data_IF_269317096411
#
_entry.id   IF_269317096411
#
_cell.length_a   1.000
_cell.length_b   1.000
_cell.length_c   1.000
_cell.angle_alpha   90.00
_cell.angle_beta   90.00
_cell.angle_gamma   90.00
#
_symmetry.space_group_name_H-M   'P 1'
#
loop_
_entity.id
_entity.type
_entity.pdbx_description
1 polymer ?
#
# COMPACT_ATOMS: atom_id res chain seq x y z
N UNK A 1 41.59 19.79 -36.43
CA UNK A 1 41.46 18.36 -36.36
C UNK A 1 40.26 18.23 -35.41
N UNK A 2 39.64 18.99 -34.20
CA UNK A 2 38.72 18.95 -33.53
C UNK A 2 37.45 18.78 -34.05
N UNK A 3 36.74 18.76 -35.25
CA UNK A 3 35.70 18.77 -35.46
C UNK A 3 35.10 17.62 -36.27
N UNK A 4 36.07 16.27 -35.58
CA UNK A 4 36.02 15.09 -35.99
C UNK A 4 35.64 14.38 -34.57
N UNK A 5 36.23 15.06 -33.67
CA UNK A 5 36.26 14.60 -32.80
C UNK A 5 34.93 14.71 -31.38
N UNK A 6 34.55 15.62 -31.85
CA UNK A 6 32.88 16.24 -31.55
C UNK A 6 32.16 15.54 -32.28
N UNK A 7 32.40 15.25 -33.71
CA UNK A 7 30.91 13.85 -34.26
C UNK A 7 31.35 12.65 -33.72
N UNK A 8 32.32 12.35 -33.25
CA UNK A 8 32.50 10.92 -32.62
C UNK A 8 31.64 10.73 -31.29
N UNK A 9 32.31 11.89 -30.33
CA UNK A 9 31.90 11.81 -29.32
C UNK A 9 30.00 11.52 -28.91
N UNK A 10 29.94 12.58 -29.91
CA UNK A 10 28.27 12.43 -29.92
C UNK A 10 27.31 11.18 -30.44
N UNK A 11 27.98 10.70 -31.37
CA UNK A 11 27.42 9.24 -32.10
C UNK A 11 27.68 8.29 -31.00
N UNK A 12 29.14 8.52 -29.74
CA UNK A 12 28.85 7.19 -28.89
C UNK A 12 27.62 7.60 -27.75
N UNK A 13 27.51 8.90 -27.57
CA UNK A 13 26.32 9.36 -26.83
C UNK A 13 25.29 8.99 -26.99
N UNK A 14 24.63 9.13 -28.41
CA UNK A 14 23.38 8.34 -28.95
C UNK A 14 23.51 6.80 -29.09
N UNK A 15 24.12 5.91 -29.04
CA UNK A 15 24.41 4.86 -28.94
C UNK A 15 24.20 4.92 -27.71
N UNK A 16 24.92 4.96 -26.80
CA UNK A 16 24.69 4.57 -25.21
C UNK A 16 23.00 5.54 -24.78
N UNK A 17 22.33 6.04 -25.39
CA UNK A 17 21.06 6.84 -24.84
C UNK A 17 20.36 5.33 -25.79
N UNK A 18 20.64 5.38 -26.76
CA UNK A 18 19.93 4.22 -27.20
C UNK A 18 19.49 2.64 -26.82
N UNK A 19 21.03 2.45 -26.14
CA UNK A 19 20.97 1.05 -25.61
C UNK A 19 20.62 1.33 -23.78
N UNK A 20 20.66 2.64 -23.37
CA UNK A 20 19.94 2.96 -22.17
C UNK A 20 18.16 3.08 -22.12
N UNK A 21 18.00 3.10 -23.15
CA UNK A 21 16.65 3.31 -23.83
C UNK A 21 15.54 2.07 -24.20
N UNK A 22 16.59 1.08 -24.68
CA UNK A 22 16.52 -0.55 -24.99
C UNK A 22 16.54 -1.36 -24.25
N UNK A 23 17.62 -0.69 -23.18
CA UNK A 23 16.99 -1.63 -22.01
C UNK A 23 15.98 -1.43 -20.99
N UNK A 24 16.14 0.25 -20.82
CA UNK A 24 14.56 0.23 -20.27
C UNK A 24 12.92 0.04 -20.97
N UNK A 25 12.81 -0.08 -22.48
CA UNK A 25 11.91 -0.78 -22.90
C UNK A 25 11.70 -2.49 -22.87
N UNK A 26 12.79 -3.01 -22.11
CA UNK A 26 13.22 -4.46 -21.73
C UNK A 26 12.49 -4.89 -20.64
N UNK A 27 11.26 -4.17 -20.17
CA UNK A 27 10.58 -4.85 -19.17
C UNK A 27 9.76 -5.83 -19.92
N UNK A 28 10.14 -7.47 -19.56
CA UNK A 28 9.36 -8.49 -19.71
C UNK A 28 7.67 -8.41 -19.57
N UNK A 29 6.87 -7.65 -20.31
CA UNK A 29 5.70 -7.48 -20.45
C UNK A 29 5.47 -9.06 -20.22
N UNK A 30 4.75 -9.25 -19.18
CA UNK A 30 3.68 -11.01 -19.55
C UNK A 30 3.12 -11.15 -20.77
N UNK A 31 3.16 -11.93 -20.40
CA UNK A 31 1.79 -12.28 -22.24
C UNK A 31 0.73 -12.68 -21.77
N UNK A 32 -0.19 -12.85 -22.78
CA UNK A 32 -2.09 -13.07 -22.42
C UNK A 32 -1.80 -14.14 -21.76
N UNK A 33 -1.01 -15.31 -21.65
CA UNK A 33 -1.01 -16.31 -20.98
C UNK A 33 -1.00 -16.33 -19.53
N UNK A 34 -0.17 -15.49 -19.08
CA UNK A 34 -0.56 -14.83 -17.69
C UNK A 34 -1.78 -14.54 -17.39
N UNK A 35 -2.65 -13.90 -17.44
CA UNK A 35 -3.51 -13.97 -17.11
C UNK A 35 -4.19 -14.93 -17.11
N UNK A 36 -4.33 -15.77 -18.02
CA UNK A 36 -5.25 -17.07 -18.24
C UNK A 36 -4.54 -17.97 -16.99
N UNK A 37 -3.53 -18.24 -16.36
CA UNK A 37 -2.72 -19.26 -15.64
C UNK A 37 -3.54 -18.72 -14.20
N UNK A 38 -3.30 -17.40 -14.19
CA UNK A 38 -3.28 -16.68 -12.87
C UNK A 38 -5.22 -17.06 -12.65
N UNK A 39 -5.97 -16.65 -13.61
CA UNK A 39 -7.34 -17.67 -13.34
C UNK A 39 -7.66 -19.04 -13.46
N UNK A 40 -6.71 -19.89 -13.74
CA UNK A 40 -7.14 -21.02 -13.71
C UNK A 40 -6.41 -21.85 -12.20
N UNK A 41 -5.37 -21.14 -11.76
CA UNK A 41 -4.67 -21.77 -10.64
C UNK A 41 -5.23 -20.92 -9.44
N UNK A 42 -4.70 -19.32 -9.66
CA UNK A 42 -5.30 -18.61 -8.40
C UNK A 42 -6.62 -17.92 -7.82
N UNK A 43 -7.31 -17.41 -9.01
CA UNK A 43 -8.45 -17.05 -8.80
C UNK A 43 -9.63 -18.32 -8.57
N UNK A 44 -9.36 -19.67 -9.01
CA UNK A 44 -9.96 -20.68 -8.69
C UNK A 44 -10.10 -21.33 -7.80
N UNK A 45 -8.80 -21.04 -7.10
CA UNK A 45 -8.29 -21.63 -5.24
C UNK A 45 -9.79 -20.12 -4.29
N UNK A 46 -8.58 -19.10 -4.67
CA UNK A 46 -9.66 -17.80 -4.33
C UNK A 46 -11.30 -18.21 -4.27
N UNK A 47 -11.57 -18.48 -5.25
CA UNK A 47 -13.16 -18.59 -5.18
C UNK A 47 -13.47 -19.42 -4.15
N UNK A 48 -12.77 -21.20 -4.36
CA UNK A 48 -13.36 -21.56 -3.37
C UNK A 48 -12.94 -21.38 -1.58
N UNK A 49 -12.25 -20.97 -1.81
CA UNK A 49 -11.79 -20.43 -0.30
C UNK A 49 -12.94 -19.18 0.29
N UNK A 50 -13.45 -18.36 -0.87
CA UNK A 50 -14.57 -17.23 -0.84
C UNK A 50 -16.04 -17.58 -0.72
N UNK A 51 -15.81 -19.01 -1.00
CA UNK A 51 -17.39 -19.52 -1.24
C UNK A 51 -17.40 -20.63 0.33
N UNK A 52 -16.75 -20.95 0.92
CA UNK A 52 -16.34 -21.14 2.05
C UNK A 52 -16.61 -20.52 3.34
N UNK A 53 -16.15 -19.17 2.98
CA UNK A 53 -16.25 -18.09 3.66
C UNK A 53 -17.52 -17.14 3.42
N UNK A 54 -18.35 -17.45 4.38
CA UNK A 54 -19.56 -16.80 4.19
C UNK A 54 -19.56 -15.18 3.60
N UNK A 55 -20.89 -14.49 2.63
CA UNK A 55 -20.94 -13.68 2.31
C UNK A 55 -20.89 -12.61 3.37
N UNK A 56 -21.38 -12.40 4.30
CA UNK A 56 -21.65 -11.54 5.46
C UNK A 56 -20.04 -11.55 5.68
N UNK A 57 -18.93 -12.34 5.27
CA UNK A 57 -17.48 -12.25 5.90
C UNK A 57 -16.85 -11.34 5.14
N UNK A 58 -17.13 -11.30 3.94
CA UNK A 58 -15.99 -10.37 2.93
C UNK A 58 -15.87 -9.42 3.31
N UNK A 59 -16.22 -8.20 3.77
CA UNK A 59 -15.46 -7.40 4.07
C UNK A 59 -15.11 -7.30 5.44
N UNK A 60 -14.35 -8.19 6.24
CA UNK A 60 -14.04 -8.60 7.43
C UNK A 60 -12.63 -8.80 6.73
N UNK A 61 -11.70 -7.85 7.17
CA UNK A 61 -10.15 -7.91 7.03
C UNK A 61 -9.47 -8.74 7.45
N UNK A 62 -9.97 -9.15 9.25
CA UNK A 62 -9.47 -10.21 10.05
C UNK A 62 -9.90 -11.79 8.90
N UNK A 63 -11.08 -11.51 8.31
CA UNK A 63 -11.67 -13.32 7.83
C UNK A 63 -10.49 -13.31 6.48
N UNK A 64 -10.26 -12.07 5.70
CA UNK A 64 -10.46 -12.20 4.25
C UNK A 64 -8.86 -12.17 3.91
N UNK A 65 -7.88 -11.41 4.93
CA UNK A 65 -6.50 -11.51 4.96
C UNK A 65 -5.54 -12.53 4.50
N UNK A 66 -5.76 -13.90 5.21
CA UNK A 66 -4.78 -14.70 4.99
C UNK A 66 -5.41 -14.99 3.48
N UNK A 67 -6.50 -14.95 2.65
CA UNK A 67 -7.22 -15.85 1.62
C UNK A 67 -6.46 -14.60 0.44
N UNK A 68 -6.22 -13.31 0.79
CA UNK A 68 -5.84 -12.31 -0.01
C UNK A 68 -4.68 -12.72 -0.24
N UNK A 69 -3.64 -12.82 0.83
CA UNK A 69 -2.58 -12.67 1.14
C UNK A 69 -2.10 -14.16 -0.13
N UNK A 70 -2.74 -15.32 0.11
CA UNK A 70 -2.33 -16.59 -0.51
C UNK A 70 -2.41 -16.36 -1.93
N UNK A 71 -3.75 -15.49 -2.49
CA UNK A 71 -4.20 -15.39 -3.68
C UNK A 71 -2.70 -14.19 -4.32
N UNK A 72 -2.18 -13.50 -3.49
CA UNK A 72 -1.32 -12.58 -3.93
C UNK A 72 0.27 -13.34 -4.15
N UNK A 73 0.47 -14.21 -2.99
CA UNK A 73 1.42 -14.87 -3.42
C UNK A 73 1.24 -15.96 -4.57
N UNK A 74 0.23 -16.69 -4.89
CA UNK A 74 0.24 -17.48 -6.24
C UNK A 74 0.54 -16.29 -7.34
N UNK A 75 -0.30 -14.93 -7.39
CA UNK A 75 -0.14 -14.18 -8.57
C UNK A 75 1.46 -13.73 -9.17
N UNK A 76 2.15 -14.04 -7.97
CA UNK A 76 3.47 -13.75 -8.24
C UNK A 76 4.59 -15.34 -8.37
N UNK A 77 4.11 -16.21 -7.96
CA UNK A 77 4.38 -17.12 -7.90
C UNK A 77 4.64 -17.28 -9.25
N UNK A 78 3.52 -17.05 -9.91
CA UNK A 78 2.93 -17.85 -11.36
C UNK A 78 3.96 -16.84 -12.52
N UNK A 79 4.19 -15.22 -11.73
CA UNK A 79 4.89 -14.55 -12.42
C UNK A 79 6.50 -14.93 -12.33
N UNK A 80 7.18 -15.26 -11.48
CA UNK A 80 8.56 -15.59 -11.40
C UNK A 80 8.37 -16.52 -12.59
N UNK A 81 7.35 -17.87 -12.56
CA UNK A 81 7.72 -19.24 -12.82
C UNK A 81 7.78 -18.63 -14.45
N UNK A 82 7.01 -17.62 -14.98
CA UNK A 82 6.79 -17.18 -16.16
C UNK A 82 7.73 -16.10 -16.27
N UNK A 83 9.03 -16.30 -15.91
CA UNK A 83 10.28 -15.06 -15.64
C UNK A 83 9.47 -13.41 -16.43
N UNK A 84 8.44 -12.74 -15.48
CA UNK A 84 7.67 -11.85 -15.93
C UNK A 84 8.06 -11.20 -14.12
N UNK A 85 7.70 -9.90 -14.64
CA UNK A 85 8.13 -8.82 -13.75
C UNK A 85 6.39 -8.48 -12.73
N UNK A 86 6.72 -8.46 -11.35
CA UNK A 86 5.72 -8.42 -10.45
C UNK A 86 5.45 -7.45 -9.68
N UNK A 87 4.84 -6.05 -9.67
CA UNK A 87 3.53 -6.38 -9.89
C UNK A 87 3.70 -5.90 -11.45
N UNK A 88 2.37 -6.09 -12.29
CA UNK A 88 2.50 -5.59 -13.82
C UNK A 88 0.87 -5.28 -13.84
N UNK A 89 0.27 -4.85 -15.23
CA UNK A 89 -0.62 -4.13 -15.59
C UNK A 89 -1.94 -5.02 -15.77
N UNK A 90 -1.19 -6.53 -15.75
CA UNK A 90 -2.40 -7.82 -15.97
C UNK A 90 -2.77 -8.08 -14.32
N UNK A 91 -1.97 -7.81 -13.65
CA UNK A 91 -2.10 -8.25 -12.31
C UNK A 91 -3.35 -7.20 -11.31
N UNK A 92 -2.71 -5.79 -11.65
CA UNK A 92 -3.61 -4.79 -11.71
C UNK A 92 -5.02 -5.10 -12.43
N UNK A 93 -4.92 -5.31 -13.33
CA UNK A 93 -6.45 -5.61 -13.63
C UNK A 93 -7.07 -6.86 -13.26
N UNK A 94 -6.63 -7.64 -12.98
CA UNK A 94 -7.10 -8.91 -12.38
C UNK A 94 -7.44 -8.40 -10.79
N UNK A 95 -6.56 -7.78 -10.01
CA UNK A 95 -7.13 -7.47 -8.16
C UNK A 95 -8.18 -6.48 -8.28
N UNK A 96 -8.35 -5.41 -9.69
CA UNK A 96 -9.38 -4.65 -9.64
C UNK A 96 -10.77 -5.54 -9.52
N UNK A 97 -10.76 -6.56 -10.66
CA UNK A 97 -11.66 -7.27 -11.24
C UNK A 97 -12.46 -7.90 -9.99
N UNK A 98 -11.61 -8.59 -8.81
CA UNK A 98 -11.67 -9.51 -7.73
C UNK A 98 -12.11 -8.26 -6.79
N UNK A 99 -11.80 -6.92 -6.62
CA UNK A 99 -12.16 -5.95 -5.52
C UNK A 99 -13.84 -6.03 -6.00
N UNK A 100 -13.89 -5.81 -7.39
CA UNK A 100 -15.79 -5.48 -8.20
C UNK A 100 -16.28 -6.57 -7.75
N UNK A 101 -16.18 -7.77 -7.71
CA UNK A 101 -16.87 -9.14 -7.68
C UNK A 101 -16.84 -9.23 -6.46
N UNK A 102 -15.87 -9.44 -5.26
CA UNK A 102 -16.37 -9.92 -4.14
C UNK A 102 -16.32 -8.54 -2.87
N UNK A 103 -15.51 -7.65 -3.16
CA UNK A 103 -15.28 -6.34 -1.62
C UNK A 103 -16.24 -5.07 -2.64
N UNK A 104 -17.03 -5.21 -3.48
CA UNK A 104 -17.75 -3.91 -4.03
C UNK A 104 -18.44 -2.99 -3.23
N UNK A 105 -19.56 -4.01 -1.63
CA UNK A 105 -20.01 -3.12 -1.00
C UNK A 105 -19.45 -2.84 0.44
N UNK A 106 -18.01 -3.34 0.23
CA UNK A 106 -17.09 -2.89 1.60
C UNK A 106 -16.53 -1.91 1.44
N UNK A 107 -17.03 -1.05 3.21
CA UNK A 107 -15.83 0.23 2.87
C UNK A 107 -14.81 0.09 3.48
N UNK A 108 -14.17 1.59 2.73
CA UNK A 108 -13.08 1.66 3.21
C UNK A 108 -12.18 2.05 4.47
N UNK A 109 -13.14 2.04 5.83
CA UNK A 109 -12.87 3.01 6.51
C UNK A 109 -12.04 2.54 7.33
N UNK A 110 -12.11 0.80 7.90
CA UNK A 110 -11.12 0.22 8.74
C UNK A 110 -9.35 -0.46 8.33
N UNK A 111 -9.19 0.02 7.15
CA UNK A 111 -8.51 0.08 6.55
C UNK A 111 -6.82 0.74 6.54
N UNK A 112 -7.33 2.28 6.78
CA UNK A 112 -6.28 3.40 6.30
C UNK A 112 -6.29 3.67 8.30
N UNK A 113 -5.09 3.04 8.43
CA UNK A 113 -4.36 3.74 9.32
C UNK A 113 -4.11 5.49 9.10
N UNK A 114 -5.46 6.41 10.26
CA UNK A 114 -5.37 7.87 10.01
C UNK A 114 -5.93 8.28 11.30
N UNK A 115 -5.67 9.37 11.64
CA UNK A 115 -5.66 10.09 12.84
C UNK A 115 -7.26 10.41 13.12
N UNK A 116 -7.82 10.05 14.45
CA UNK A 116 -9.15 9.91 14.36
C UNK A 116 -9.38 11.50 14.23
N UNK A 117 -10.92 11.78 14.04
CA UNK A 117 -11.33 13.14 13.66
C UNK A 117 -11.37 14.22 14.82
N UNK A 118 -10.93 15.42 14.29
CA UNK A 118 -10.48 16.46 15.29
C UNK A 118 -11.42 16.71 16.27
N UNK A 119 -12.41 16.25 16.33
CA UNK A 119 -13.77 16.74 17.09
C UNK A 119 -13.08 15.29 19.07
N UNK A 120 -13.05 14.34 18.06
CA UNK A 120 -12.10 13.54 18.92
C UNK A 120 -10.45 14.05 19.34
N UNK A 121 -9.63 13.75 18.82
CA UNK A 121 -8.67 14.16 19.02
C UNK A 121 -8.20 14.88 19.44
N UNK A 122 -8.74 16.60 19.64
CA UNK A 122 -8.62 17.87 20.15
C UNK A 122 -8.66 17.93 21.98
N UNK A 123 -9.74 16.86 22.04
CA UNK A 123 -10.47 16.80 23.14
C UNK A 123 -9.46 16.11 23.99
N UNK A 124 -8.59 15.09 23.53
CA UNK A 124 -7.34 14.24 23.93
C UNK A 124 -6.09 15.14 23.95
N UNK A 125 -5.91 16.04 23.23
CA UNK A 125 -4.98 17.28 23.28
C UNK A 125 -5.49 18.02 24.64
N UNK A 126 -6.11 18.86 24.45
CA UNK A 126 -6.54 20.13 25.20
C UNK A 126 -6.56 19.59 26.52
N UNK A 127 -7.28 18.68 27.02
CA UNK A 127 -7.79 18.00 28.51
C UNK A 127 -6.20 17.90 29.51
N UNK A 128 -5.37 17.05 28.76
CA UNK A 128 -4.21 16.82 29.68
C UNK A 128 -3.37 18.11 30.19
N UNK A 129 -3.63 19.06 28.47
CA UNK A 129 -2.51 20.51 28.95
C UNK A 129 -3.14 21.13 29.77
N UNK A 130 -4.63 21.39 30.02
CA UNK A 130 -5.69 21.98 30.96
C UNK A 130 -5.07 21.48 32.44
N UNK A 131 -5.51 20.57 32.54
CA UNK A 131 -4.96 19.46 33.84
C UNK A 131 -3.64 19.44 34.23
N UNK A 132 -2.52 20.30 33.60
CA UNK A 132 -1.40 20.30 34.00
C UNK A 132 -1.15 21.62 34.38
N UNK A 133 -2.05 22.81 33.89
CA UNK A 133 -1.93 24.22 34.17
C UNK A 133 -2.78 24.14 35.54
N UNK A 134 -3.52 23.85 35.51
CA UNK A 134 -4.56 23.76 37.08
C UNK A 134 -3.99 23.10 38.15
N UNK A 135 -3.05 21.77 37.82
CA UNK A 135 -2.46 21.19 39.00
C UNK A 135 -0.98 22.32 39.14
N UNK A 136 -0.40 22.67 38.14
CA UNK A 136 0.68 23.41 38.49
C UNK A 136 0.45 25.12 39.25
N UNK A 137 -1.45 25.59 39.03
CA UNK A 137 -1.68 26.98 39.65
C UNK A 137 -1.81 26.79 41.50
N UNK A 138 -2.22 25.32 40.96
CA UNK A 138 -2.85 24.69 42.99
C UNK A 138 -1.73 24.74 43.34
N UNK A 139 -0.44 23.42 43.20
CA UNK A 139 0.64 23.85 43.57
C UNK A 139 1.28 24.86 44.20
N UNK A 140 1.46 26.00 43.24
CA UNK A 140 1.72 27.58 43.23
C UNK A 140 1.24 27.85 44.37
N UNK A 141 -0.40 27.73 44.28
CA UNK A 141 -1.53 28.68 45.19
C UNK A 141 -0.92 28.26 46.32
N UNK A 142 -0.60 26.49 46.33
CA UNK A 142 -0.75 25.94 48.24
C UNK A 142 0.94 26.29 49.01
N UNK A 143 1.81 26.54 47.57
CA UNK A 143 3.21 26.67 48.23
C UNK A 143 3.21 28.15 49.01
N UNK A 144 2.01 29.19 48.29
CA UNK A 144 2.85 30.48 48.69
C UNK A 144 1.55 30.81 49.89
N UNK A 145 0.73 29.88 49.94
CA UNK A 145 -0.37 29.89 51.44
C UNK A 145 0.80 29.31 52.47
N UNK A 146 1.43 28.43 52.10
CA UNK A 146 2.19 27.98 53.43
C UNK A 146 3.20 28.64 53.88
N UNK A 147 3.80 29.88 52.83
CA UNK A 147 4.54 30.41 53.25
C UNK A 147 4.10 31.69 53.80
N UNK A 148 3.15 32.02 53.53
CA UNK A 148 2.30 33.30 53.89
C UNK A 148 1.79 33.16 55.63
N UNK A 149 1.93 32.01 56.28
CA UNK A 149 1.61 31.43 57.77
C UNK A 149 2.81 31.18 58.13
N UNK A 150 3.55 32.30 58.47
CA UNK A 150 4.48 32.73 59.50
C UNK A 150 3.89 33.86 60.64
#
# INVERSE_FOLDING_TARGET
MESRVGSALQKYLLLWFIIAVARCVSAQGCRSQYEDLIKEFCLAKFSLDMQELDQSQWCSWEDTAELYEDLTNCTYQVANKMSCYWPNRMVDEFFIQIHRLYFHDCSMTGRRLRDPPNRILGPFIVVPILVTLLMTALVVWRSKRSEGIV
#
